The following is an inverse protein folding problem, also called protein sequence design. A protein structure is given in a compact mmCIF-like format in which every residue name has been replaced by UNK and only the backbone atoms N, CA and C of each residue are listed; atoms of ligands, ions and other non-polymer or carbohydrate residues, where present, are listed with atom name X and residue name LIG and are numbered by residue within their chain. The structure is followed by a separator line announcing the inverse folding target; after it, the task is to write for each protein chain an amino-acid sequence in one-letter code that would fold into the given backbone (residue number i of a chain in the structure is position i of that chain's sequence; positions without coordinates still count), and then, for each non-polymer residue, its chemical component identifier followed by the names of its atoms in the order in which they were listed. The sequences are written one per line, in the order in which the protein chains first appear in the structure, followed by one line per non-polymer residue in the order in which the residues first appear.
data_IF_439179100390
#
_entry.id   IF_439179100390
#
_cell.length_a   1.000
_cell.length_b   1.000
_cell.length_c   1.000
_cell.angle_alpha   90.00
_cell.angle_beta   90.00
_cell.angle_gamma   90.00
#
_symmetry.space_group_name_H-M   'P 1'
#
loop_
_entity.id
_entity.type
_entity.pdbx_description
1 polymer ?
#
# COMPACT_ATOMS: atom_id res chain seq x y z
N UNK A 1 23.07 61.43 58.32
CA UNK A 1 23.22 59.92 57.68
C UNK A 1 22.11 59.22 56.89
N UNK A 2 21.45 59.50 56.08
CA UNK A 2 20.27 59.22 55.33
C UNK A 2 20.90 57.85 54.16
N UNK A 3 20.24 56.62 54.76
CA UNK A 3 20.40 55.76 53.81
C UNK A 3 19.21 55.55 52.51
N UNK A 4 19.45 56.33 51.76
CA UNK A 4 18.96 55.92 50.60
C UNK A 4 18.17 54.59 50.23
N UNK A 5 17.03 54.08 50.39
CA UNK A 5 16.72 52.68 50.64
C UNK A 5 16.25 52.85 48.63
N UNK A 6 16.99 51.73 47.94
CA UNK A 6 16.82 51.44 46.42
C UNK A 6 15.87 50.61 46.36
N UNK A 7 14.45 50.98 45.81
CA UNK A 7 13.40 50.55 45.51
C UNK A 7 14.10 49.66 44.54
N UNK A 8 13.89 48.18 44.70
CA UNK A 8 13.53 47.32 43.35
C UNK A 8 12.77 47.63 42.46
N UNK A 9 12.83 48.02 41.08
CA UNK A 9 12.00 48.21 39.95
C UNK A 9 11.87 46.57 39.98
N UNK A 10 10.28 46.12 40.68
CA UNK A 10 10.00 45.29 40.20
C UNK A 10 9.91 45.00 38.27
N UNK A 11 10.74 44.25 37.93
CA UNK A 11 10.47 44.24 36.35
C UNK A 11 9.18 43.07 35.91
N UNK A 12 8.25 44.33 35.42
CA UNK A 12 6.75 43.51 35.24
C UNK A 12 7.53 42.47 33.77
N UNK A 13 7.46 41.21 34.11
CA UNK A 13 7.57 40.60 32.81
C UNK A 13 6.44 41.10 31.62
N UNK A 14 6.86 41.46 30.73
CA UNK A 14 5.54 41.58 29.74
C UNK A 14 5.75 39.81 28.84
N UNK A 15 4.61 39.23 29.51
CA UNK A 15 4.73 38.06 28.48
C UNK A 15 3.81 38.42 27.17
N UNK A 16 3.13 39.36 26.79
CA UNK A 16 2.35 39.49 25.45
C UNK A 16 3.27 39.23 24.66
N UNK A 17 4.80 39.65 24.21
CA UNK A 17 5.07 39.52 23.24
C UNK A 17 5.66 37.69 23.37
N UNK A 18 5.39 37.02 24.28
CA UNK A 18 5.81 35.76 24.04
C UNK A 18 4.25 34.99 23.41
N UNK A 19 3.20 35.15 24.00
CA UNK A 19 2.43 34.74 23.63
C UNK A 19 1.68 34.90 22.26
N UNK A 20 2.31 36.13 21.90
CA UNK A 20 2.06 36.82 20.33
C UNK A 20 2.92 35.51 19.25
N UNK A 21 4.07 35.58 20.02
CA UNK A 21 5.00 34.31 19.11
C UNK A 21 4.35 32.80 19.26
N UNK A 22 3.41 32.90 19.91
CA UNK A 22 3.29 31.27 20.51
C UNK A 22 2.03 31.10 19.96
N UNK A 23 1.36 32.02 19.68
CA UNK A 23 -0.13 31.92 18.79
C UNK A 23 0.27 31.76 16.92
N UNK A 24 1.11 32.15 16.55
CA UNK A 24 2.12 31.96 15.30
C UNK A 24 2.36 30.36 15.04
N UNK A 25 3.75 30.50 15.72
CA UNK A 25 4.23 29.14 16.01
C UNK A 25 3.71 27.82 15.99
N UNK A 26 2.46 27.91 17.05
CA UNK A 26 1.82 26.49 16.88
C UNK A 26 0.91 26.19 15.99
N UNK A 27 0.36 26.78 15.27
CA UNK A 27 -0.46 27.16 13.99
C UNK A 27 0.27 26.22 12.82
N UNK A 28 1.78 27.17 12.63
CA UNK A 28 2.97 26.41 12.00
C UNK A 28 3.59 25.79 11.72
N UNK A 29 3.91 25.18 13.19
CA UNK A 29 4.42 23.84 13.88
C UNK A 29 3.43 22.25 13.74
N UNK A 30 1.64 22.63 13.65
CA UNK A 30 1.03 21.74 13.33
C UNK A 30 0.61 21.59 11.79
N UNK A 31 0.97 22.62 10.77
CA UNK A 31 0.66 22.83 9.16
C UNK A 31 2.05 21.78 9.11
N UNK A 32 3.21 21.99 9.51
CA UNK A 32 4.74 21.06 9.45
C UNK A 32 4.18 19.60 9.53
N UNK A 33 3.54 19.30 10.66
CA UNK A 33 3.40 18.26 11.12
C UNK A 33 2.61 17.31 9.77
N UNK A 34 1.13 18.52 9.42
CA UNK A 34 0.74 17.47 8.40
C UNK A 34 1.00 16.97 7.22
N UNK A 35 2.03 18.01 6.96
CA UNK A 35 3.10 17.78 5.64
C UNK A 35 4.20 17.00 5.65
N UNK A 36 4.48 16.30 7.05
CA UNK A 36 5.16 14.96 6.52
C UNK A 36 4.77 14.17 6.85
N UNK A 37 3.47 13.66 6.22
CA UNK A 37 3.36 12.30 5.44
C UNK A 37 3.24 12.83 4.21
N UNK A 38 4.33 12.96 3.67
CA UNK A 38 4.71 12.59 2.49
C UNK A 38 5.05 10.94 2.38
N UNK A 39 4.29 10.63 1.37
CA UNK A 39 4.35 9.45 1.19
C UNK A 39 5.35 9.19 0.02
N UNK A 40 6.57 8.68 0.63
CA UNK A 40 7.71 8.91 -0.28
C UNK A 40 7.20 7.47 -1.40
N UNK A 41 6.57 8.57 -2.41
CA UNK A 41 6.28 7.18 -3.59
C UNK A 41 7.64 6.85 -4.10
N UNK A 42 8.19 5.78 -3.82
CA UNK A 42 9.22 5.26 -3.96
C UNK A 42 9.23 5.65 -5.99
N UNK A 43 9.59 6.50 -6.72
CA UNK A 43 9.94 6.56 -8.23
C UNK A 43 10.78 5.09 -8.43
N UNK A 44 10.81 4.27 -8.38
CA UNK A 44 12.07 3.23 -8.52
C UNK A 44 11.99 4.01 -10.10
N UNK A 45 13.42 4.91 -10.14
CA UNK A 45 14.11 4.78 -11.64
C UNK A 45 15.01 3.75 -12.11
N UNK A 46 14.66 3.81 -13.17
CA UNK A 46 15.66 2.32 -13.28
C UNK A 46 16.93 3.05 -13.45
N UNK A 47 17.50 2.95 -12.37
CA UNK A 47 19.45 3.55 -12.53
C UNK A 47 20.04 2.67 -13.36
N UNK A 48 20.93 3.67 -14.57
CA UNK A 48 21.68 3.51 -15.22
C UNK A 48 23.04 2.67 -14.61
N UNK A 49 23.04 2.93 -13.16
CA UNK A 49 24.14 2.33 -13.28
C UNK A 49 23.58 0.49 -12.21
N UNK A 50 23.97 -0.75 -12.99
CA UNK A 50 23.58 -1.49 -12.88
C UNK A 50 23.94 -1.79 -11.33
N UNK A 51 23.17 -1.99 -10.10
CA UNK A 51 23.28 -2.63 -8.94
C UNK A 51 22.41 -3.79 -9.04
N UNK A 52 23.11 -4.95 -8.64
CA UNK A 52 22.38 -6.42 -8.32
C UNK A 52 21.30 -6.83 -7.47
N UNK A 53 21.44 -5.64 -6.83
CA UNK A 53 20.11 -5.39 -5.74
C UNK A 53 18.56 -5.30 -5.95
N UNK A 54 18.40 -4.72 -7.07
CA UNK A 54 17.32 -4.29 -7.92
C UNK A 54 16.56 -5.40 -8.78
N UNK A 55 17.72 -6.22 -9.73
CA UNK A 55 17.38 -7.40 -9.89
C UNK A 55 16.76 -8.42 -9.57
N UNK A 56 17.50 -8.94 -7.65
CA UNK A 56 16.95 -9.64 -6.91
C UNK A 56 15.58 -9.34 -6.51
N UNK A 57 15.18 -7.85 -6.04
CA UNK A 57 13.86 -7.91 -5.78
C UNK A 57 12.72 -7.54 -6.57
N UNK A 58 13.08 -7.38 -7.70
CA UNK A 58 11.84 -7.33 -9.03
C UNK A 58 12.05 -9.05 -9.02
N UNK A 59 13.17 -10.14 -9.17
CA UNK A 59 12.88 -11.57 -9.32
C UNK A 59 11.87 -11.83 -8.43
N UNK A 60 11.99 -11.23 -7.11
CA UNK A 60 10.69 -11.61 -6.54
C UNK A 60 9.67 -11.29 -6.12
N UNK A 61 9.00 -10.29 -6.85
CA UNK A 61 8.16 -9.53 -6.75
C UNK A 61 6.48 -10.70 -7.10
N UNK A 62 6.06 -10.57 -6.33
CA UNK A 62 4.48 -11.33 -6.29
C UNK A 62 3.46 -10.27 -7.68
N UNK A 63 2.68 -10.51 -8.89
CA UNK A 63 2.00 -9.68 -9.52
C UNK A 63 0.49 -10.02 -9.74
N UNK A 64 -0.37 -9.44 -9.57
CA UNK A 64 -1.79 -9.85 -9.83
C UNK A 64 -1.99 -8.78 -10.74
N UNK A 65 -2.81 -9.44 -11.83
CA UNK A 65 -2.86 -8.94 -13.07
C UNK A 65 -4.42 -8.73 -13.43
N UNK A 66 -5.40 -7.82 -13.35
CA UNK A 66 -6.42 -7.98 -13.36
C UNK A 66 -7.42 -7.13 -14.40
N UNK A 67 -7.97 -8.50 -15.34
CA UNK A 67 -8.60 -7.99 -16.50
C UNK A 67 -9.91 -7.94 -16.89
N UNK A 68 -10.44 -7.63 -17.62
CA UNK A 68 -12.21 -8.11 -17.42
C UNK A 68 -13.01 -9.44 -17.84
N UNK A 69 -11.78 -10.27 -17.86
CA UNK A 69 -12.74 -11.32 -18.21
C UNK A 69 -11.01 -12.99 -17.68
N UNK A 70 -10.18 -12.28 -17.29
CA UNK A 70 -9.53 -12.95 -16.43
C UNK A 70 -8.54 -12.28 -15.15
N UNK A 71 -7.90 -13.35 -14.45
CA UNK A 71 -6.98 -12.96 -13.17
C UNK A 71 -5.74 -13.95 -13.62
N UNK A 72 -4.86 -13.02 -14.44
CA UNK A 72 -3.49 -13.80 -14.14
C UNK A 72 -2.57 -13.33 -13.29
N UNK A 73 -1.57 -14.38 -13.06
CA UNK A 73 -0.59 -14.37 -11.89
C UNK A 73 0.65 -14.72 -11.94
N UNK A 74 1.58 -13.98 -11.62
CA UNK A 74 2.82 -14.06 -12.02
C UNK A 74 4.23 -13.77 -11.17
N UNK A 75 4.89 -14.79 -10.93
CA UNK A 75 5.58 -14.98 -9.91
C UNK A 75 6.74 -15.82 -10.25
N UNK A 76 8.00 -15.51 -9.73
CA UNK A 76 8.59 -14.14 -10.54
C UNK A 76 8.14 -13.39 -10.74
N UNK A 77 8.25 -11.72 -11.08
CA UNK A 77 7.65 -11.00 -11.88
C UNK A 77 8.11 -11.04 -13.55
N UNK A 78 6.79 -11.28 -14.22
CA UNK A 78 7.25 -11.56 -15.14
C UNK A 78 6.68 -13.02 -15.94
N UNK A 79 6.93 -14.23 -14.95
CA UNK A 79 6.67 -15.78 -15.53
C UNK A 79 5.25 -16.21 -14.52
N UNK A 80 4.59 -16.27 -15.54
CA UNK A 80 2.80 -16.93 -15.64
C UNK A 80 3.00 -17.68 -15.19
N UNK A 81 2.43 -17.68 -13.35
CA UNK A 81 1.67 -19.28 -12.54
C UNK A 81 0.58 -19.79 -12.83
N UNK A 82 -0.55 -18.69 -13.18
CA UNK A 82 -1.80 -18.91 -13.73
C UNK A 82 -2.72 -17.84 -14.18
N UNK A 83 -2.95 -18.38 -14.92
CA UNK A 83 -4.56 -17.92 -15.97
C UNK A 83 -5.99 -18.37 -15.26
N UNK A 84 -6.34 -17.46 -14.73
CA UNK A 84 -8.07 -17.93 -14.53
C UNK A 84 -8.96 -16.91 -15.08
N UNK A 85 -9.54 -17.61 -16.56
CA UNK A 85 -10.24 -17.20 -16.90
C UNK A 85 -11.84 -16.89 -15.80
N UNK A 86 -12.84 -16.34 -16.67
CA UNK A 86 -14.16 -15.96 -15.66
C UNK A 86 -15.00 -16.81 -16.43
N UNK A 87 -15.90 -17.60 -15.35
CA UNK A 87 -16.70 -18.38 -15.27
C UNK A 87 -17.87 -17.56 -16.09
N UNK A 88 -18.57 -18.23 -17.30
CA UNK A 88 -19.92 -17.94 -16.89
C UNK A 88 -21.06 -18.09 -15.81
N UNK A 89 -21.85 -17.39 -15.79
CA UNK A 89 -22.77 -17.55 -14.61
C UNK A 89 -24.19 -17.52 -15.43
N UNK A 90 -25.29 -17.34 -15.25
CA UNK A 90 -26.72 -17.01 -15.35
C UNK A 90 -26.49 -15.67 -15.09
N UNK A 91 -25.82 -14.82 -14.20
CA UNK A 91 -25.57 -13.47 -13.87
C UNK A 91 -24.79 -12.72 -15.20
N UNK A 92 -24.15 -13.53 -15.58
CA UNK A 92 -22.97 -13.01 -16.86
C UNK A 92 -21.41 -13.44 -16.69
N UNK A 93 -20.45 -12.77 -16.76
CA UNK A 93 -19.28 -13.21 -16.74
C UNK A 93 -18.65 -12.89 -15.23
N UNK A 94 -18.34 -14.29 -14.50
CA UNK A 94 -17.45 -13.54 -13.36
C UNK A 94 -16.50 -14.11 -13.29
N UNK A 95 -15.32 -13.32 -12.24
CA UNK A 95 -14.27 -13.89 -12.22
C UNK A 95 -14.00 -14.90 -10.62
N UNK A 96 -13.12 -16.00 -10.99
CA UNK A 96 -13.11 -16.90 -9.76
C UNK A 96 -12.54 -17.02 -8.92
N UNK A 97 -12.66 -16.07 -7.56
CA UNK A 97 -12.15 -15.18 -6.32
C UNK A 97 -11.77 -16.67 -5.66
N UNK A 98 -12.27 -17.96 -6.07
CA UNK A 98 -12.10 -18.67 -4.63
C UNK A 98 -10.71 -19.45 -5.77
N UNK A 99 -10.62 -19.56 -6.97
CA UNK A 99 -8.96 -20.15 -7.69
C UNK A 99 -8.51 -19.36 -7.06
N UNK A 100 -8.62 -17.77 -7.20
CA UNK A 100 -7.24 -16.54 -6.80
C UNK A 100 -6.62 -16.76 -5.48
N UNK A 101 -7.79 -17.51 -4.46
CA UNK A 101 -7.58 -17.30 -3.31
C UNK A 101 -6.76 -18.75 -2.96
N UNK A 102 -7.09 -19.50 -3.57
CA UNK A 102 -6.52 -21.11 -3.26
C UNK A 102 -4.68 -21.34 -4.35
N UNK A 103 -4.85 -19.92 -5.48
CA UNK A 103 -3.42 -20.29 -5.93
C UNK A 103 -2.62 -19.15 -5.33
N UNK A 104 -2.66 -17.93 -4.66
CA UNK A 104 -1.84 -17.15 -3.59
C UNK A 104 -1.51 -17.68 -2.10
N UNK A 105 -2.75 -19.12 -1.61
CA UNK A 105 -2.27 -19.55 -0.13
C UNK A 105 -1.09 -20.77 -0.84
N UNK A 106 -1.08 -21.36 -2.22
CA UNK A 106 0.12 -21.77 -2.28
C UNK A 106 1.46 -21.63 -2.68
N UNK A 107 1.17 -20.23 -3.16
CA UNK A 107 2.51 -18.42 -3.31
C UNK A 107 3.00 -18.86 -1.82
N UNK A 108 2.14 -18.38 -0.93
CA UNK A 108 1.98 -18.00 0.62
C UNK A 108 2.98 -18.84 1.36
N UNK A 109 2.56 -20.07 1.26
CA UNK A 109 3.47 -21.25 1.66
C UNK A 109 4.94 -21.43 1.18
N UNK A 110 5.10 -21.38 0.08
CA UNK A 110 6.71 -20.56 -0.49
C UNK A 110 7.17 -19.89 -0.16
N UNK A 111 6.69 -18.51 0.19
CA UNK A 111 7.18 -17.30 0.60
C UNK A 111 6.43 -16.53 1.34
N UNK A 112 6.86 -17.47 2.90
CA UNK A 112 6.02 -16.96 3.93
C UNK A 112 6.21 -15.50 4.27
N UNK A 113 7.34 -15.17 4.35
CA UNK A 113 8.03 -13.46 4.97
C UNK A 113 7.27 -12.22 3.90
N UNK A 114 6.69 -13.07 2.48
CA UNK A 114 5.97 -11.71 1.52
C UNK A 114 4.98 -11.24 2.05
N UNK A 115 4.82 -10.07 1.83
CA UNK A 115 3.56 -9.55 2.61
C UNK A 115 3.25 -8.37 1.32
N UNK A 116 3.97 -8.27 0.39
CA UNK A 116 4.06 -7.22 -0.55
C UNK A 116 3.29 -7.97 -2.16
N UNK A 117 2.65 -7.38 -2.75
CA UNK A 117 1.87 -7.82 -3.80
C UNK A 117 1.63 -6.28 -4.97
N UNK A 118 1.53 -6.84 -6.11
CA UNK A 118 1.64 -5.62 -7.09
C UNK A 118 0.25 -6.05 -7.92
N UNK A 119 -0.61 -5.11 -7.50
CA UNK A 119 -2.35 -5.32 -8.32
C UNK A 119 -1.98 -4.37 -9.82
N UNK A 120 -2.16 -4.96 -10.61
CA UNK A 120 -2.32 -4.33 -11.95
C UNK A 120 -3.69 -4.66 -12.96
N UNK A 121 -4.49 -3.50 -13.12
CA UNK A 121 -5.79 -3.38 -13.52
C UNK A 121 -6.23 -2.63 -14.52
N UNK A 122 -6.66 -3.78 -15.32
CA UNK A 122 -7.00 -2.64 -16.79
C UNK A 122 -8.02 -1.75 -16.89
N UNK A 123 -7.94 -0.38 -17.56
CA UNK A 123 -8.82 0.54 -17.22
C UNK A 123 -10.18 -0.04 -17.32
N UNK A 124 -10.41 -0.82 -18.05
CA UNK A 124 -12.09 -1.11 -18.07
C UNK A 124 -12.31 -2.10 -16.97
N UNK A 125 -11.75 -2.50 -16.14
CA UNK A 125 -12.30 -3.10 -15.12
C UNK A 125 -13.42 -2.58 -14.27
N UNK A 126 -14.34 -3.22 -13.71
CA UNK A 126 -15.24 -2.07 -12.90
C UNK A 126 -14.58 -2.05 -11.68
N UNK A 127 -14.89 -1.24 -10.76
CA UNK A 127 -14.18 -0.68 -9.50
C UNK A 127 -14.67 -2.19 -8.67
N UNK A 128 -15.87 -2.52 -8.47
CA UNK A 128 -16.42 -3.92 -7.78
C UNK A 128 -15.43 -5.20 -7.85
N UNK A 129 -14.92 -5.28 -9.31
CA UNK A 129 -14.21 -6.09 -9.57
C UNK A 129 -12.64 -6.21 -8.99
N UNK A 130 -11.89 -4.74 -8.88
CA UNK A 130 -11.38 -4.70 -8.25
C UNK A 130 -11.14 -4.32 -6.80
N UNK A 131 -12.39 -3.95 -6.13
CA UNK A 131 -11.93 -4.16 -4.56
C UNK A 131 -12.22 -5.84 -4.37
N UNK A 132 -12.88 -6.72 -4.90
CA UNK A 132 -13.14 -8.06 -4.49
C UNK A 132 -11.66 -8.64 -4.67
N UNK A 133 -11.03 -8.53 -5.55
CA UNK A 133 -9.67 -9.00 -6.25
C UNK A 133 -9.12 -8.45 -4.81
N UNK A 134 -8.81 -7.34 -4.61
CA UNK A 134 -7.95 -6.80 -3.15
C UNK A 134 -8.55 -7.55 -2.19
N UNK A 135 -9.19 -7.56 -1.62
CA UNK A 135 -10.27 -8.71 -0.41
C UNK A 135 -9.44 -9.63 -0.89
N UNK A 136 -9.53 -10.81 -1.65
CA UNK A 136 -8.97 -11.94 -2.00
C UNK A 136 -7.62 -11.97 -1.89
N UNK A 137 -6.79 -10.78 -2.33
CA UNK A 137 -5.56 -10.98 -2.13
C UNK A 137 -4.76 -10.71 -0.69
N UNK A 138 -5.92 -9.64 -0.07
CA UNK A 138 -5.40 -9.45 1.10
C UNK A 138 -5.53 -11.19 2.18
N UNK A 139 -6.08 -11.32 2.39
CA UNK A 139 -6.51 -12.49 2.72
C UNK A 139 -8.05 -13.37 2.79
N UNK A 140 -8.20 -14.63 3.60
CA UNK A 140 -9.21 -15.50 3.41
C UNK A 140 -9.78 -15.77 4.74
N UNK A 141 -10.97 -16.23 4.73
CA UNK A 141 -11.84 -16.18 6.17
C UNK A 141 -11.03 -18.05 6.02
N UNK A 142 -11.25 -18.35 7.35
CA UNK A 142 -10.78 -19.70 7.56
C UNK A 142 -11.65 -20.29 8.80
N UNK A 143 -12.17 -20.99 9.20
CA UNK A 143 -12.53 -21.88 10.31
C UNK A 143 -11.72 -22.64 11.21
N UNK A 144 -11.48 -22.27 12.29
CA UNK A 144 -10.22 -22.56 13.02
C UNK A 144 -11.51 -22.94 14.49
N UNK A 145 -11.17 -24.29 14.78
CA UNK A 145 -12.12 -24.94 16.03
C UNK A 145 -13.51 -24.52 16.17
N UNK A 146 -14.28 -23.34 16.02
CA UNK A 146 -15.88 -22.65 15.98
C UNK A 146 -15.84 -21.37 15.33
N UNK A 147 -14.50 -20.70 15.84
CA UNK A 147 -14.72 -19.13 15.46
C UNK A 147 -13.96 -18.99 13.90
N UNK A 148 -14.45 -17.94 12.93
CA UNK A 148 -14.13 -17.75 11.58
C UNK A 148 -12.38 -16.56 11.88
N UNK A 149 -11.46 -17.14 11.58
CA UNK A 149 -10.21 -16.38 11.81
C UNK A 149 -10.10 -15.75 10.14
N UNK A 150 -9.73 -14.54 10.53
CA UNK A 150 -9.10 -13.93 8.99
C UNK A 150 -7.95 -14.53 9.03
N UNK A 151 -7.40 -14.77 8.01
CA UNK A 151 -5.79 -15.10 7.62
C UNK A 151 -5.41 -14.14 7.00
N UNK A 152 -4.44 -13.16 7.36
CA UNK A 152 -3.94 -12.76 6.30
C UNK A 152 -2.95 -13.00 5.10
N UNK A 153 -2.89 -12.94 3.94
CA UNK A 153 -2.08 -13.07 2.65
C UNK A 153 -0.74 -12.21 2.31
N UNK A 154 -1.51 -11.07 1.65
CA UNK A 154 -0.54 -10.08 1.07
C UNK A 154 -1.43 -8.48 1.60
N UNK A 155 -1.12 -8.51 2.94
CA UNK A 155 -2.00 -6.93 3.14
C UNK A 155 -1.36 -5.95 2.69
N UNK A 156 -0.08 -6.14 2.18
CA UNK A 156 0.79 -4.83 1.53
C UNK A 156 0.34 -4.59 -0.32
N UNK A 157 -0.80 -4.22 -0.37
CA UNK A 157 -1.23 -3.81 -2.04
C UNK A 157 -0.44 -2.65 -2.62
N UNK A 158 0.20 -2.70 -3.72
CA UNK A 158 0.60 -1.96 -4.60
C UNK A 158 -0.37 -1.66 -6.22
N UNK A 159 -0.91 -0.95 -5.86
CA UNK A 159 -1.80 -0.75 -7.29
C UNK A 159 -0.93 -0.04 -8.73
N UNK A 160 -1.26 -0.38 -9.68
CA UNK A 160 -0.92 -0.10 -11.32
C UNK A 160 -1.53 -0.36 -12.29
N UNK A 161 -1.18 0.04 -13.38
CA UNK A 161 -1.96 -0.35 -14.53
C UNK A 161 -1.75 -1.44 -15.38
N UNK A 162 -2.40 -2.24 -15.74
CA UNK A 162 -2.09 -3.35 -16.46
C UNK A 162 -1.17 -3.32 -17.85
N UNK A 163 -0.43 -4.23 -18.32
CA UNK A 163 0.12 -3.69 -19.54
C UNK A 163 -0.45 -4.74 -20.14
N UNK A 164 -0.95 -3.69 -21.33
CA UNK A 164 -1.18 -4.12 -22.70
C UNK A 164 -0.83 -5.68 -22.63
N UNK A 165 -2.14 -6.48 -23.50
CA UNK A 165 -2.38 -7.76 -23.71
C UNK A 165 -0.77 -8.22 -24.75
N UNK A 166 0.14 -8.71 -24.32
CA UNK A 166 1.50 -9.42 -25.51
C UNK A 166 0.18 -10.32 -26.13
N UNK A 167 0.04 -9.69 -27.17
CA UNK A 167 -0.34 -10.26 -28.25
C UNK A 167 0.51 -12.11 -28.63
N UNK A 168 0.03 -12.90 -28.70
CA UNK A 168 0.42 -14.36 -29.28
C UNK A 168 0.46 -14.01 -30.62
N UNK A 169 2.29 -13.90 -30.90
CA UNK A 169 2.78 -14.05 -31.87
C UNK A 169 2.47 -15.51 -32.87
#
# INVERSE_FOLDING_TARGET
MFAKRRELEEADLEITPFMNLMIVLVPVLLMTMVFNQITILQLNLPDLTGSVTQSAEKNRQLEVVLRKNSLEIYFPSGALVKRIEARQTEDGEKLDYEKLSLVLREIKKRVKDKSDVLLLSEPDVSYQSLVSTMDTVRGFRSVAATSPVEVELFPEISLGDAPPKRGKS
#
